data_IF_543445216457
#
_entry.id   IF_543445216457
#
_cell.length_a   1.000
_cell.length_b   1.000
_cell.length_c   1.000
_cell.angle_alpha   90.00
_cell.angle_beta   90.00
_cell.angle_gamma   90.00
#
_symmetry.space_group_name_H-M   'P 1'
#
loop_
_entity.id
_entity.type
_entity.pdbx_description
1 polymer ?
#
# COMPACT_ATOMS: atom_id res chain seq x y z
N UNK A 1 -1.15 -7.00 -9.97
CA UNK A 1 -1.62 -8.15 -9.72
C UNK A 1 -2.72 -9.23 -9.92
N UNK A 2 -2.05 -10.40 -10.42
CA UNK A 2 -2.89 -11.33 -11.76
C UNK A 2 -4.60 -11.66 -10.43
N UNK A 3 -5.17 -11.06 -10.98
CA UNK A 3 -6.98 -11.34 -9.85
C UNK A 3 -6.67 -12.67 -10.17
N UNK A 4 -7.87 -13.70 -9.03
CA UNK A 4 -8.22 -14.69 -9.65
C UNK A 4 -9.67 -14.32 -8.99
N UNK A 5 -9.64 -13.92 -7.47
CA UNK A 5 -10.97 -13.81 -7.14
C UNK A 5 -11.35 -12.44 -5.80
N UNK A 6 -11.99 -11.38 -6.16
CA UNK A 6 -12.31 -10.07 -5.25
C UNK A 6 -13.29 -10.44 -4.66
N UNK A 7 -13.43 -11.38 -4.12
CA UNK A 7 -14.59 -11.47 -2.63
C UNK A 7 -13.48 -11.65 -1.52
N UNK A 8 -14.06 -10.31 -0.23
CA UNK A 8 -13.11 -10.25 1.10
C UNK A 8 -11.67 -9.07 0.63
N UNK A 9 -11.45 -9.09 -0.77
CA UNK A 9 -10.49 -7.73 -0.57
C UNK A 9 -10.93 -6.54 -0.63
N UNK A 10 -11.81 -5.90 -0.10
CA UNK A 10 -12.84 -4.58 0.80
C UNK A 10 -12.34 -4.54 2.17
N UNK A 11 -12.82 -6.11 2.91
CA UNK A 11 -12.86 -6.24 3.75
C UNK A 11 -11.21 -6.11 4.19
N UNK A 12 -10.25 -7.10 4.08
CA UNK A 12 -8.80 -7.37 4.10
C UNK A 12 -7.86 -5.66 3.80
N UNK A 13 -8.75 -5.08 3.12
CA UNK A 13 -8.11 -3.12 2.64
C UNK A 13 -8.76 -2.91 4.14
N UNK A 14 -9.88 -2.99 4.25
CA UNK A 14 -10.30 -2.14 5.23
C UNK A 14 -9.61 -2.41 6.79
N UNK A 15 -9.29 -3.67 6.92
CA UNK A 15 -8.87 -4.65 7.97
C UNK A 15 -7.22 -3.93 8.17
N UNK A 16 -6.95 -3.74 6.71
CA UNK A 16 -5.07 -3.15 7.40
C UNK A 16 -4.91 -1.81 7.08
N UNK A 17 -6.17 -0.69 6.65
CA UNK A 17 -6.39 0.35 7.42
C UNK A 17 -6.69 0.42 8.39
N UNK A 18 -7.41 -0.18 9.42
CA UNK A 18 -7.83 -0.35 10.75
C UNK A 18 -6.25 -0.81 11.60
N UNK A 19 -5.85 -1.93 10.87
CA UNK A 19 -4.28 -1.80 11.44
C UNK A 19 -3.44 -0.30 11.56
N UNK A 20 -3.22 -0.26 10.13
CA UNK A 20 -2.35 0.89 10.15
C UNK A 20 -2.79 1.86 10.99
N UNK A 21 -3.75 2.12 10.98
CA UNK A 21 -4.57 3.59 12.44
C UNK A 21 -4.08 2.90 13.60
N UNK A 22 -4.24 2.16 14.41
CA UNK A 22 -4.35 1.14 15.63
C UNK A 22 -2.33 1.20 15.95
N UNK A 23 -1.85 0.85 14.95
CA UNK A 23 -0.28 0.76 14.76
C UNK A 23 0.44 2.00 14.65
N UNK A 24 -0.10 3.26 14.59
CA UNK A 24 0.05 4.89 14.37
C UNK A 24 1.02 4.93 13.40
N UNK A 25 0.91 4.29 12.01
CA UNK A 25 1.90 4.07 10.84
C UNK A 25 0.87 5.45 9.81
N UNK A 26 1.87 6.03 9.68
CA UNK A 26 1.73 7.17 8.86
C UNK A 26 0.47 7.11 7.50
N UNK A 27 -0.64 8.31 7.33
CA UNK A 27 -1.39 7.48 6.40
C UNK A 27 -1.33 6.73 4.94
N UNK A 28 -0.04 8.07 4.21
CA UNK A 28 0.17 7.10 3.17
C UNK A 28 0.84 5.66 2.73
N UNK A 29 1.18 5.51 4.28
CA UNK A 29 2.41 4.08 4.44
C UNK A 29 0.88 3.00 4.82
N UNK A 30 -0.57 3.56 5.70
CA UNK A 30 -1.11 2.38 5.89
C UNK A 30 -2.30 2.49 4.63
N UNK A 31 -1.83 3.13 3.71
CA UNK A 31 -3.41 3.30 2.16
C UNK A 31 -1.71 1.82 0.99
N UNK A 32 -0.85 1.88 1.09
CA UNK A 32 -0.27 1.80 0.75
C UNK A 32 -0.14 -0.04 1.19
N UNK A 33 0.40 -0.18 2.52
CA UNK A 33 -0.16 -1.50 3.07
C UNK A 33 -1.38 -2.24 2.96
N UNK A 34 -2.27 -1.29 2.87
CA UNK A 34 -3.51 -1.31 2.51
C UNK A 34 -4.46 -1.92 1.14
N UNK A 35 -3.65 -1.29 0.39
CA UNK A 35 -3.59 -1.89 -1.36
C UNK A 35 -2.98 -2.71 -1.91
N UNK A 36 -1.49 -2.91 -1.06
CA UNK A 36 -0.66 -4.33 -0.79
C UNK A 36 -1.84 -5.72 -0.46
N UNK A 37 -2.77 -5.41 0.39
CA UNK A 37 -2.90 -6.58 1.29
C UNK A 37 -4.32 -6.85 0.88
N UNK A 38 -5.05 -5.84 0.55
CA UNK A 38 -6.28 -6.32 -0.76
C UNK A 38 -6.02 -7.03 -1.92
N UNK A 39 -5.30 -6.29 -3.03
CA UNK A 39 -4.70 -6.79 -3.53
C UNK A 39 -3.74 -8.24 -3.94
N UNK A 40 -3.11 -8.48 -2.54
CA UNK A 40 -2.93 -10.07 -2.00
C UNK A 40 -3.81 -11.06 -2.24
N UNK A 41 -5.08 -10.65 -1.43
CA UNK A 41 -5.99 -11.33 -1.35
C UNK A 41 -7.21 -11.49 -2.65
N UNK A 42 -6.84 -10.73 -3.50
CA UNK A 42 -7.41 -10.96 -4.92
C UNK A 42 -6.34 -11.95 -5.54
N UNK A 43 -5.50 -12.19 -4.93
CA UNK A 43 -4.98 -13.35 -6.00
C UNK A 43 -4.95 -14.63 -5.25
N UNK A 44 -5.38 -14.71 -4.64
CA UNK A 44 -6.48 -15.89 -3.74
C UNK A 44 -7.84 -16.44 -4.73
N UNK A 45 -8.50 -17.39 -4.01
CA UNK A 45 -9.76 -17.77 -4.10
C UNK A 45 -10.70 -17.96 -2.65
N UNK A 46 -11.49 -16.77 -2.48
CA UNK A 46 -12.37 -17.16 -1.70
C UNK A 46 -11.93 -16.18 -0.91
N UNK A 47 -12.71 -15.34 0.60
CA UNK A 47 -12.22 -15.03 1.71
C UNK A 47 -12.06 -16.16 3.15
N UNK A 48 -11.75 -15.61 4.15
CA UNK A 48 -11.93 -16.08 5.65
C UNK A 48 -10.24 -16.33 5.79
N UNK A 49 -9.72 -17.59 5.57
CA UNK A 49 -8.92 -18.38 5.79
C UNK A 49 -7.94 -18.49 4.54
N UNK A 50 -8.12 -17.58 3.29
CA UNK A 50 -7.85 -17.49 2.23
C UNK A 50 -7.64 -16.14 1.47
N UNK A 51 -7.71 -15.11 3.09
CA UNK A 51 -7.10 -13.68 2.69
C UNK A 51 -5.44 -13.86 2.76
N UNK A 52 -4.99 -12.22 1.91
CA UNK A 52 -4.08 -12.16 2.35
C UNK A 52 -2.85 -13.14 2.94
N UNK A 53 -1.89 -13.34 2.94
CA UNK A 53 -0.87 -13.77 3.32
C UNK A 53 0.39 -12.56 3.96
N UNK A 54 1.41 -12.76 4.74
CA UNK A 54 2.09 -11.83 5.08
C UNK A 54 3.10 -11.76 4.04
N UNK A 55 3.52 -13.26 3.36
CA UNK A 55 4.69 -13.30 2.91
C UNK A 55 4.01 -12.37 1.24
N UNK A 56 2.93 -12.86 0.95
CA UNK A 56 2.81 -12.33 -0.37
C UNK A 56 2.70 -11.19 -0.54
N UNK A 57 2.48 -10.29 0.72
CA UNK A 57 1.88 -8.78 0.91
C UNK A 57 3.26 -7.73 1.19
N UNK A 58 4.66 -8.96 1.82
CA UNK A 58 5.64 -7.89 1.44
C UNK A 58 6.35 -8.53 0.09
N UNK A 59 5.96 -9.58 -0.77
CA UNK A 59 6.63 -9.88 -1.83
C UNK A 59 5.75 -8.84 -2.87
N UNK A 60 4.52 -8.59 -2.71
CA UNK A 60 4.08 -7.12 -3.78
C UNK A 60 4.87 -5.68 -2.80
N UNK A 61 5.03 -5.48 -1.79
CA UNK A 61 5.24 -4.39 -1.42
C UNK A 61 6.86 -3.86 -1.92
N UNK A 62 7.42 -4.87 -2.14
CA UNK A 62 8.78 -4.80 -2.42
C UNK A 62 8.94 -5.08 -4.50
N UNK A 63 8.07 -6.11 -4.80
CA UNK A 63 7.57 -6.05 -6.26
C UNK A 63 7.03 -4.48 -6.89
N UNK A 64 6.28 -3.73 -6.15
CA UNK A 64 5.71 -2.50 -6.74
C UNK A 64 6.84 -1.89 -7.12
N UNK A 65 6.34 -1.70 -8.63
CA UNK A 65 6.56 -0.56 -9.34
C UNK A 65 5.02 0.50 -9.66
N UNK A 66 5.21 1.32 -8.14
CA UNK A 66 3.74 2.15 -8.42
C UNK A 66 4.20 3.26 -9.60
N UNK A 67 3.45 3.06 -10.57
CA UNK A 67 3.97 3.84 -11.79
C UNK A 67 2.84 5.11 -11.60
N UNK A 68 2.50 5.80 -10.96
CA UNK A 68 1.65 6.57 -10.39
C UNK A 68 1.42 8.05 -11.43
N UNK A 69 2.72 8.39 -11.68
CA UNK A 69 3.16 9.40 -12.35
C UNK A 69 2.33 9.40 -13.79
N UNK A 70 1.56 8.46 -14.44
CA UNK A 70 1.25 8.13 -15.83
C UNK A 70 -0.53 8.40 -15.62
N UNK A 71 -0.80 8.52 -14.39
CA UNK A 71 -2.70 8.51 -14.32
C UNK A 71 -2.15 10.04 -14.03
N UNK A 72 -1.92 10.78 -13.01
CA UNK A 72 -1.84 11.93 -12.71
C UNK A 72 -1.43 13.08 -13.63
N UNK A 73 -0.64 12.96 -14.63
CA UNK A 73 -0.60 13.89 -15.55
C UNK A 73 -1.45 14.21 -16.72
N UNK A 74 -2.00 13.41 -16.52
CA UNK A 74 -3.22 13.80 -17.78
C UNK A 74 -4.79 14.31 -17.04
N UNK A 75 -4.47 14.79 -15.46
CA UNK A 75 -6.02 15.12 -15.08
C UNK A 75 -5.79 16.15 -13.58
N UNK A 76 -4.67 16.52 -13.46
CA UNK A 76 -4.34 17.21 -12.57
C UNK A 76 -3.34 18.50 -13.42
N UNK A 77 -3.92 18.47 -14.80
CA UNK A 77 -3.29 19.78 -15.31
C UNK A 77 -3.99 20.97 -15.26
N UNK A 78 -5.37 20.68 -15.11
CA UNK A 78 -6.97 21.36 -15.65
C UNK A 78 -7.57 22.20 -14.40
N UNK A 79 -6.88 21.75 -13.46
CA UNK A 79 -8.09 22.42 -11.87
C UNK A 79 -7.23 22.85 -11.23
N UNK A 80 -7.25 23.74 -10.53
CA UNK A 80 -6.87 24.62 -9.69
C UNK A 80 -7.13 24.09 -8.25
N UNK A 81 -6.51 22.95 -7.41
CA UNK A 81 -6.40 21.75 -6.41
C UNK A 81 -6.56 23.17 -5.48
N UNK A 82 -8.05 22.77 -4.87
CA UNK A 82 -8.39 23.35 -3.44
C UNK A 82 -7.51 22.89 -2.49
N UNK A 83 -7.25 21.26 -2.30
CA UNK A 83 -6.70 20.93 -1.26
C UNK A 83 -4.90 19.98 -1.41
N UNK A 84 -4.67 20.46 -0.70
CA UNK A 84 -2.67 19.73 -0.95
C UNK A 84 -2.86 17.50 -1.19
N UNK A 85 -2.55 17.44 -1.57
CA UNK A 85 -2.47 16.30 -3.25
C UNK A 85 -0.72 15.71 -2.66
N UNK A 86 -0.95 14.65 -1.97
CA UNK A 86 0.26 13.73 -1.60
C UNK A 86 0.23 12.56 -2.51
N UNK A 87 1.38 12.56 -3.36
CA UNK A 87 1.40 11.44 -4.66
C UNK A 87 2.64 10.79 -3.92
N UNK A 88 2.20 9.41 -4.28
CA UNK A 88 3.71 8.09 -4.36
C UNK A 88 3.79 8.23 -5.99
N UNK A 89 5.32 8.46 -5.25
CA UNK A 89 6.23 8.74 -6.68
C UNK A 89 7.32 7.85 -7.34
N UNK A 90 8.09 6.84 -7.75
CA UNK A 90 9.15 6.38 -7.81
C UNK A 90 10.38 7.74 -8.16
N UNK A 91 9.99 8.70 -8.72
CA UNK A 91 10.91 9.74 -9.00
C UNK A 91 10.34 10.79 -8.86
N UNK A 92 10.79 11.88 -7.84
CA UNK A 92 10.65 13.34 -7.29
C UNK A 92 10.40 13.80 -9.11
N UNK A 93 8.88 14.41 -9.18
CA UNK A 93 9.34 15.52 -10.06
C UNK A 93 10.04 16.64 -10.26
N UNK A 94 10.03 17.00 -10.92
CA UNK A 94 10.84 18.37 -10.98
C UNK A 94 9.66 19.18 -11.58
N UNK A 95 9.33 20.22 -10.62
CA UNK A 95 8.55 21.32 -11.09
C UNK A 95 7.06 21.23 -10.17
N UNK A 96 6.93 20.01 -9.27
CA UNK A 96 5.87 20.13 -8.01
C UNK A 96 5.69 21.19 -7.22
N UNK A 97 4.47 22.06 -7.78
CA UNK A 97 3.80 23.73 -6.75
C UNK A 97 3.68 22.97 -5.78
N UNK A 98 3.35 24.12 -4.70
CA UNK A 98 4.05 24.09 -3.21
C UNK A 98 2.81 22.89 -2.52
N UNK A 99 1.46 23.08 -3.16
CA UNK A 99 0.64 22.41 -2.71
C UNK A 99 0.50 20.75 -3.26
N UNK A 100 1.54 20.00 -3.74
CA UNK A 100 1.83 19.01 -3.75
C UNK A 100 2.63 18.44 -3.32
N UNK A 101 2.51 17.09 -2.78
CA UNK A 101 3.61 16.56 -1.77
C UNK A 101 3.95 15.38 -2.45
N UNK A 102 5.28 15.71 -2.92
CA UNK A 102 5.88 14.02 -3.25
C UNK A 102 6.05 12.78 -2.14
N UNK A 103 6.20 11.75 -2.06
CA UNK A 103 6.67 10.51 -1.32
C UNK A 103 7.21 9.43 -1.82
N UNK A 104 8.16 9.55 -1.94
CA UNK A 104 9.18 8.14 -2.86
C UNK A 104 8.57 6.86 -2.18
N UNK A 105 8.14 5.68 -3.12
CA UNK A 105 7.66 4.34 -2.81
C UNK A 105 8.63 3.87 -2.35
N UNK A 106 9.94 3.95 -2.50
CA UNK A 106 10.90 3.27 -1.79
C UNK A 106 11.21 3.52 -0.46
N UNK A 107 10.96 5.05 0.07
CA UNK A 107 10.77 5.71 1.32
C UNK A 107 9.52 4.88 2.62
N UNK A 108 8.25 4.47 1.42
CA UNK A 108 7.02 3.81 2.09
C UNK A 108 7.34 2.41 2.09
N UNK A 109 7.66 1.92 2.12
CA UNK A 109 8.57 0.51 1.67
C UNK A 109 9.23 0.35 2.87
N UNK A 110 10.33 0.95 2.42
CA UNK A 110 11.06 0.50 3.82
C UNK A 110 11.33 1.40 5.18
N UNK A 111 10.18 1.90 5.54
CA UNK A 111 9.38 2.95 7.00
C UNK A 111 8.34 1.62 7.25
N UNK A 112 7.88 0.51 6.19
CA UNK A 112 6.93 -1.06 6.91
C UNK A 112 7.47 -1.70 6.85
N UNK A 113 8.21 -2.57 6.34
CA UNK A 113 9.83 -3.25 6.21
C UNK A 113 9.58 -3.66 7.78
N UNK A 114 10.35 -2.99 8.68
CA UNK A 114 10.76 -3.18 10.02
C UNK A 114 9.18 -3.37 10.77
N UNK A 115 7.99 -2.90 10.65
CA UNK A 115 7.09 -2.96 11.41
C UNK A 115 6.19 -4.77 10.78
N UNK A 116 6.43 -5.29 9.76
CA UNK A 116 5.76 -6.12 9.18
C UNK A 116 6.93 -7.53 9.55
N UNK A 117 8.22 -7.51 9.93
CA UNK A 117 9.11 -8.62 9.84
C UNK A 117 9.53 -8.49 11.09
N UNK A 118 9.10 -7.71 12.28
CA UNK A 118 9.55 -8.49 13.22
C UNK A 118 8.53 -9.22 13.81
N UNK A 119 7.35 -9.85 13.33
CA UNK A 119 6.23 -11.06 13.85
C UNK A 119 6.80 -12.07 13.17
N UNK A 120 7.75 -12.11 12.69
CA UNK A 120 8.24 -13.58 11.63
C UNK A 120 8.90 -14.59 12.91
N UNK A 121 9.79 -13.38 13.87
CA UNK A 121 10.11 -14.40 15.03
C UNK A 121 9.38 -15.23 16.14
N UNK A 122 8.00 -14.58 16.45
CA UNK A 122 7.07 -15.00 17.54
C UNK A 122 6.41 -16.36 17.15
N UNK A 123 5.98 -16.86 15.68
CA UNK A 123 5.92 -18.41 15.94
C UNK A 123 6.89 -19.38 15.55
N UNK A 124 7.30 -19.94 16.90
CA UNK A 124 7.87 -21.36 17.20
C UNK A 124 7.29 -21.15 18.55
N UNK A 125 6.22 -21.64 18.98
CA UNK A 125 6.37 -22.41 20.01
C UNK A 125 5.43 -23.31 19.66
N UNK A 126 5.44 -24.93 19.26
CA UNK A 126 4.52 -25.96 19.66
C UNK A 126 4.33 -26.45 20.99
N UNK A 127 3.00 -26.39 21.70
CA UNK A 127 2.16 -26.70 22.80
C UNK A 127 2.17 -28.27 22.02
#
# INVERSE_FOLDING_TARGET
>A
VDVVDTVGCGDSFTAAVAFGFLQNIPPMNTLVLANAVGGATAMGCGAGRNVASLEKVIELLKASDLNLENFLGEKLVEDDLETDLVILSKSIPNGVGDKIKCVSVEKVVCDLMPRLQIKQKGAMAPL
#
